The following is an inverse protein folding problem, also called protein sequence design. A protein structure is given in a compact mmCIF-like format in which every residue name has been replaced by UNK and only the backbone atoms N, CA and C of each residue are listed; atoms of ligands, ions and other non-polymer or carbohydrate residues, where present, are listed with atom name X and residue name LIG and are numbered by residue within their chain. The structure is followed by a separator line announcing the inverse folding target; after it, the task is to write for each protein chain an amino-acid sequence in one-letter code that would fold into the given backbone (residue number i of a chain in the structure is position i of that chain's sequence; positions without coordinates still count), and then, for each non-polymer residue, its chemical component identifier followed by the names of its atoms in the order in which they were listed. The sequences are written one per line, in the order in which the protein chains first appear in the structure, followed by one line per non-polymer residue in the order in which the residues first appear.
data_IF_202610420968
#
_entry.id   IF_202610420968
#
_cell.length_a   1.000
_cell.length_b   1.000
_cell.length_c   1.000
_cell.angle_alpha   90.00
_cell.angle_beta   90.00
_cell.angle_gamma   90.00
#
_symmetry.space_group_name_H-M   'P 1'
#
loop_
_entity.id
_entity.type
_entity.pdbx_description
1 polymer ?
#
# COMPACT_ATOMS: atom_id res chain seq x y z
N UNK A 1 16.99 7.22 54.00
CA UNK A 1 15.67 7.40 53.16
C UNK A 1 16.71 7.82 51.96
N UNK A 2 17.03 7.01 50.53
CA UNK A 2 17.95 6.99 49.53
C UNK A 2 17.72 8.40 49.08
N UNK A 3 17.88 9.37 48.54
CA UNK A 3 17.93 9.95 47.83
C UNK A 3 17.73 9.69 46.13
N UNK A 4 16.38 10.10 45.36
CA UNK A 4 16.12 9.56 44.23
C UNK A 4 17.05 10.54 43.42
N UNK A 5 17.89 9.73 42.78
CA UNK A 5 18.84 10.87 41.61
C UNK A 5 17.61 11.52 40.72
N UNK A 6 17.63 12.79 40.69
CA UNK A 6 16.67 13.24 39.62
C UNK A 6 17.61 13.24 38.12
N UNK A 7 16.43 12.19 37.52
CA UNK A 7 17.20 12.16 36.40
C UNK A 7 17.43 13.41 35.49
N UNK A 8 18.69 13.57 35.11
CA UNK A 8 18.91 14.24 34.00
C UNK A 8 18.36 14.52 32.65
N UNK A 9 17.27 15.23 32.05
CA UNK A 9 16.63 15.44 30.90
C UNK A 9 17.76 15.19 29.92
N UNK A 10 18.61 16.31 30.25
CA UNK A 10 19.48 17.00 28.95
C UNK A 10 20.22 15.41 28.45
N UNK A 11 21.26 14.76 29.48
CA UNK A 11 21.62 13.68 29.33
C UNK A 11 20.32 12.77 29.26
N UNK A 12 19.27 12.17 29.26
CA UNK A 12 18.62 11.59 28.50
C UNK A 12 18.14 11.95 27.11
N UNK A 13 17.76 13.35 26.48
CA UNK A 13 18.21 13.89 25.30
C UNK A 13 19.25 13.37 24.66
N UNK A 14 20.26 13.88 25.10
CA UNK A 14 21.68 13.48 24.18
C UNK A 14 22.18 12.21 23.84
N UNK A 15 21.55 11.23 25.23
CA UNK A 15 21.47 9.39 24.76
C UNK A 15 19.93 9.19 23.67
N UNK A 16 19.24 10.14 24.08
CA UNK A 16 18.12 9.95 22.73
C UNK A 16 18.46 9.99 21.50
N UNK A 17 19.08 11.58 21.23
CA UNK A 17 19.59 11.68 20.10
C UNK A 17 20.69 10.30 19.20
N UNK A 18 21.68 10.45 20.01
CA UNK A 18 22.46 9.44 20.00
C UNK A 18 21.90 7.74 19.49
N UNK A 19 20.90 7.32 19.96
CA UNK A 19 20.55 6.18 20.59
C UNK A 19 19.32 6.51 19.37
N UNK A 20 18.89 7.31 18.33
CA UNK A 20 18.40 7.90 17.21
C UNK A 20 19.02 7.27 16.29
N UNK A 21 20.16 7.65 16.28
CA UNK A 21 21.11 7.61 15.08
C UNK A 21 21.85 6.17 15.22
N UNK A 22 22.10 5.33 16.30
CA UNK A 22 22.37 4.32 16.61
C UNK A 22 21.04 2.76 15.95
N UNK A 23 20.24 3.51 16.28
CA UNK A 23 18.73 2.64 15.49
C UNK A 23 19.16 2.95 14.22
N UNK A 24 19.72 1.66 13.92
CA UNK A 24 20.16 1.19 12.66
C UNK A 24 20.24 1.83 11.07
N UNK A 25 20.41 3.05 11.33
CA UNK A 25 20.19 3.68 9.89
C UNK A 25 20.41 3.04 8.77
N UNK A 26 21.95 1.75 8.58
CA UNK A 26 21.91 0.58 7.71
C UNK A 26 20.57 0.08 7.65
N UNK A 27 20.41 -0.75 8.55
CA UNK A 27 19.27 -1.30 8.35
C UNK A 27 17.97 -0.80 7.66
N UNK A 28 17.37 0.68 8.15
CA UNK A 28 16.29 1.14 7.73
C UNK A 28 16.82 1.42 5.99
N UNK A 29 17.97 2.16 5.68
CA UNK A 29 18.43 2.33 3.86
C UNK A 29 18.26 0.74 3.34
N UNK A 30 18.81 -0.32 4.15
CA UNK A 30 18.07 -1.28 3.04
C UNK A 30 17.02 -1.81 3.44
N UNK A 31 16.21 -1.87 4.14
CA UNK A 31 14.75 -2.00 4.28
C UNK A 31 13.99 -0.68 3.12
N UNK A 32 14.43 0.32 2.97
CA UNK A 32 14.22 1.44 2.07
C UNK A 32 14.52 0.51 0.10
N UNK A 33 15.42 0.33 0.64
CA UNK A 33 15.77 -0.50 -0.55
C UNK A 33 14.92 -1.80 -0.94
N UNK A 34 14.66 -2.64 -0.37
CA UNK A 34 13.90 -3.74 -0.08
C UNK A 34 12.64 -3.39 -0.54
N UNK A 35 12.06 -2.18 0.19
CA UNK A 35 10.91 -1.65 -0.40
C UNK A 35 10.59 -1.29 -1.55
N UNK A 36 11.28 -0.70 -1.92
CA UNK A 36 10.82 0.05 -3.14
C UNK A 36 11.10 -1.02 -4.63
N UNK A 37 12.18 -2.25 -4.39
CA UNK A 37 12.58 -3.54 -5.51
C UNK A 37 10.94 -3.94 -5.02
N UNK A 38 10.05 -4.52 -3.87
CA UNK A 38 8.84 -5.02 -3.79
C UNK A 38 7.84 -4.01 -4.09
N UNK A 39 7.75 -2.83 -4.34
CA UNK A 39 7.08 -1.93 -5.07
C UNK A 39 7.00 -1.89 -6.40
N UNK A 40 8.07 -2.05 -7.09
CA UNK A 40 8.35 -2.46 -8.53
C UNK A 40 7.78 -3.44 -8.68
N UNK A 41 7.88 -5.00 -8.07
CA UNK A 41 7.64 -5.96 -8.56
C UNK A 41 6.03 -6.52 -8.15
N UNK A 42 5.66 -5.60 -7.54
CA UNK A 42 4.22 -5.49 -7.19
C UNK A 42 3.52 -5.01 -8.53
N UNK A 43 4.19 -3.51 -8.59
CA UNK A 43 3.55 -2.90 -9.71
C UNK A 43 3.49 -4.15 -11.05
N UNK A 44 4.25 -4.85 -11.74
CA UNK A 44 4.21 -5.99 -12.69
C UNK A 44 3.69 -7.02 -12.62
N UNK A 45 3.24 -7.44 -10.99
CA UNK A 45 2.30 -8.48 -10.70
C UNK A 45 0.83 -7.95 -10.39
N UNK A 46 0.54 -6.82 -11.37
CA UNK A 46 -1.42 -6.42 -11.09
C UNK A 46 -2.08 -7.43 -11.32
N UNK A 47 -3.16 -8.08 -10.42
CA UNK A 47 -3.94 -8.98 -11.11
C UNK A 47 -3.34 -10.57 -11.14
N UNK A 48 -1.88 -10.83 -11.13
CA UNK A 48 -1.56 -12.26 -10.38
C UNK A 48 -3.23 -13.21 -9.35
N UNK A 49 -3.64 -13.65 -9.76
CA UNK A 49 -4.01 -15.03 -9.08
C UNK A 49 -3.77 -16.46 -9.23
N UNK A 50 -2.36 -16.81 -9.27
CA UNK A 50 -1.78 -17.83 -9.16
C UNK A 50 -1.92 -18.36 -8.19
N UNK A 51 -2.08 -17.87 -7.12
CA UNK A 51 -2.38 -18.03 -5.91
C UNK A 51 -2.97 -18.31 -5.04
N UNK A 52 -4.07 -19.04 -5.14
CA UNK A 52 -5.54 -19.14 -4.85
C UNK A 52 -6.14 -20.20 -3.83
N UNK A 53 -6.48 -19.92 -2.65
CA UNK A 53 -6.62 -20.62 -1.88
C UNK A 53 -7.40 -21.94 -2.16
N UNK A 54 -7.98 -23.03 -1.73
CA UNK A 54 -9.32 -23.57 -2.37
C UNK A 54 -10.08 -23.54 -1.39
N UNK A 55 -10.34 -22.80 -0.45
CA UNK A 55 -11.39 -22.45 0.02
C UNK A 55 -11.29 -20.81 -0.25
N UNK A 56 -10.88 -20.51 -0.63
CA UNK A 56 -11.54 -19.06 -1.59
C UNK A 56 -10.53 -18.21 -1.14
N UNK A 57 -10.32 -17.02 -1.66
CA UNK A 57 -9.32 -16.07 -1.51
C UNK A 57 -7.92 -16.04 -1.94
N UNK A 58 -7.40 -14.98 -2.08
CA UNK A 58 -5.58 -14.88 -2.71
C UNK A 58 -5.15 -15.43 -1.33
N UNK A 59 -3.69 -16.10 -1.38
CA UNK A 59 -2.67 -16.33 -0.61
C UNK A 59 -2.06 -15.64 -0.49
N UNK A 60 -1.11 -15.31 0.45
CA UNK A 60 -0.19 -13.95 0.22
C UNK A 60 1.34 -14.51 1.03
N UNK A 61 1.72 -15.43 0.05
CA UNK A 61 2.61 -16.46 0.60
C UNK A 61 4.32 -16.15 0.26
N UNK A 62 4.78 -14.61 -0.33
CA UNK A 62 5.74 -14.22 -0.73
C UNK A 62 6.94 -14.16 0.54
N UNK A 63 7.65 -14.95 0.53
CA UNK A 63 8.22 -14.80 2.25
C UNK A 63 9.51 -13.76 1.86
N UNK A 64 9.49 -12.95 0.74
CA UNK A 64 10.72 -11.33 0.68
C UNK A 64 9.40 -10.50 1.33
N UNK A 65 7.72 -10.48 0.94
CA UNK A 65 7.11 -9.43 1.44
C UNK A 65 6.68 -9.41 2.19
N UNK A 66 6.49 -10.68 2.97
CA UNK A 66 6.31 -10.93 4.87
C UNK A 66 7.32 -10.57 4.94
N UNK A 67 8.59 -10.39 4.83
CA UNK A 67 10.05 -9.99 5.96
C UNK A 67 9.69 -8.74 6.30
N UNK A 68 9.48 -7.96 4.68
CA UNK A 68 9.49 -6.36 4.91
C UNK A 68 8.34 -6.04 5.54
N UNK A 69 7.80 -6.46 5.35
CA UNK A 69 6.09 -6.51 6.15
C UNK A 69 6.28 -6.23 7.84
N UNK A 70 7.29 -7.27 8.28
CA UNK A 70 7.87 -7.77 9.65
C UNK A 70 8.41 -6.55 10.32
N UNK A 71 9.78 -6.29 8.92
CA UNK A 71 10.69 -4.91 9.46
C UNK A 71 9.86 -3.80 9.63
N UNK A 72 8.78 -3.57 9.12
CA UNK A 72 8.39 -2.12 9.41
C UNK A 72 7.49 -2.28 9.85
N UNK A 73 7.01 -3.30 10.44
CA UNK A 73 5.87 -3.30 11.94
C UNK A 73 7.12 -3.49 12.88
N UNK A 74 8.48 -4.12 12.89
CA UNK A 74 9.32 -3.80 14.36
C UNK A 74 9.60 -2.45 14.27
N UNK A 75 9.81 -1.93 13.45
CA UNK A 75 10.36 -0.68 13.29
C UNK A 75 9.64 0.45 13.78
N UNK A 76 8.31 0.37 13.68
CA UNK A 76 7.21 0.86 13.71
C UNK A 76 7.18 0.93 15.25
N UNK A 77 7.47 -0.46 16.02
CA UNK A 77 7.60 -0.79 17.35
C UNK A 77 8.67 -0.30 18.71
N UNK A 78 9.81 -0.16 17.56
CA UNK A 78 10.79 0.17 18.19
C UNK A 78 10.49 2.27 18.23
N UNK A 79 9.94 2.51 17.72
CA UNK A 79 9.97 3.94 16.96
C UNK A 79 9.00 4.49 18.37
N UNK A 80 7.90 3.92 18.26
CA UNK A 80 7.23 4.44 19.48
C UNK A 80 7.63 3.74 20.78
N UNK A 81 7.93 2.95 20.82
CA UNK A 81 8.56 2.44 22.55
C UNK A 81 10.13 3.16 22.75
N UNK A 82 10.48 3.62 22.04
CA UNK A 82 11.29 4.91 21.77
C UNK A 82 10.42 6.19 22.87
N UNK A 83 9.56 6.85 21.39
CA UNK A 83 9.18 7.86 21.99
C UNK A 83 8.32 7.91 23.51
N UNK A 84 7.32 7.01 23.81
CA UNK A 84 7.34 6.72 25.05
C UNK A 84 8.45 7.12 25.90
N UNK A 85 9.47 6.19 26.58
CA UNK A 85 10.37 6.08 27.20
C UNK A 85 11.08 7.65 27.21
N UNK A 86 11.11 8.02 26.14
CA UNK A 86 11.34 9.74 25.79
C UNK A 86 10.55 10.74 27.05
N UNK A 87 9.76 10.18 26.94
CA UNK A 87 8.85 11.41 27.97
C UNK A 87 7.45 12.03 27.22
N UNK A 88 7.05 11.58 25.46
CA UNK A 88 6.21 12.02 25.52
C UNK A 88 4.99 11.38 25.87
N UNK A 89 4.33 12.41 25.50
CA UNK A 89 2.88 11.55 25.72
C UNK A 89 2.37 10.98 23.94
N UNK A 90 2.42 9.78 23.97
CA UNK A 90 1.88 9.05 22.73
C UNK A 90 0.68 8.77 22.75
N UNK A 91 -0.61 9.95 22.04
CA UNK A 91 -1.17 9.63 21.79
C UNK A 91 -1.66 7.86 20.86
N UNK A 92 -1.77 6.97 21.48
CA UNK A 92 -1.55 6.16 21.00
C UNK A 92 -3.11 5.89 19.69
N UNK A 93 -3.93 6.79 19.34
CA UNK A 93 -4.79 6.87 18.64
C UNK A 93 -4.44 8.00 17.53
N UNK A 94 -3.55 8.55 17.53
CA UNK A 94 -3.12 9.67 16.72
C UNK A 94 -2.00 9.20 16.10
N UNK A 95 -1.06 8.02 16.31
CA UNK A 95 -0.11 7.26 15.67
C UNK A 95 -0.59 6.60 14.34
N UNK A 96 -0.22 8.13 13.27
CA UNK A 96 -0.23 7.78 11.87
C UNK A 96 0.72 6.44 11.41
N UNK A 97 0.42 5.45 10.77
CA UNK A 97 0.66 4.43 10.31
C UNK A 97 2.16 4.45 10.08
N UNK A 98 3.15 3.99 10.22
CA UNK A 98 4.45 4.46 9.08
C UNK A 98 4.51 4.30 7.63
N UNK A 99 4.88 5.32 6.97
CA UNK A 99 4.67 5.80 5.64
C UNK A 99 5.22 4.78 5.09
N UNK A 100 5.92 3.38 5.66
CA UNK A 100 6.22 2.54 4.69
C UNK A 100 5.27 1.08 4.69
N UNK A 101 4.26 1.53 5.21
CA UNK A 101 3.00 0.49 4.91
C UNK A 101 2.45 1.00 3.46
N UNK A 102 2.95 2.11 2.85
CA UNK A 102 2.14 2.60 2.01
C UNK A 102 2.66 2.23 0.15
N UNK A 103 1.95 1.91 -0.41
CA UNK A 103 2.07 2.05 -1.91
C UNK A 103 2.51 3.72 -2.49
N UNK A 104 3.19 3.92 -3.29
CA UNK A 104 3.54 5.12 -3.78
C UNK A 104 2.46 5.38 -4.76
N UNK A 105 0.95 5.32 -4.62
CA UNK A 105 -0.12 5.81 -5.38
C UNK A 105 -1.12 6.00 -4.74
N UNK A 106 -2.01 6.99 -4.76
CA UNK A 106 -3.16 7.52 -4.43
C UNK A 106 -4.49 6.72 -4.33
N UNK A 107 -5.52 5.99 -3.41
CA UNK A 107 -6.63 5.10 -3.93
C UNK A 107 -7.27 5.50 -4.83
N UNK A 108 -7.42 6.64 -5.32
CA UNK A 108 -8.00 7.34 -6.75
C UNK A 108 -7.29 6.11 -7.85
N UNK A 109 -5.62 6.22 -7.89
CA UNK A 109 -5.14 5.87 -8.68
C UNK A 109 -4.96 4.02 -8.57
N UNK A 110 -4.96 3.37 -7.28
CA UNK A 110 -5.63 2.12 -7.10
C UNK A 110 -6.90 1.62 -7.97
N UNK A 111 -7.88 2.57 -7.55
CA UNK A 111 -8.99 2.10 -8.23
C UNK A 111 -9.33 2.26 -9.70
N UNK A 112 -8.63 2.60 -10.47
CA UNK A 112 -8.23 2.62 -12.05
C UNK A 112 -7.82 1.49 -12.26
N UNK A 113 -7.28 0.55 -11.53
CA UNK A 113 -6.91 -0.67 -12.04
C UNK A 113 -8.20 -1.23 -11.52
N UNK A 114 -8.78 -1.25 -11.02
CA UNK A 114 -9.85 -2.35 -11.15
C UNK A 114 -10.67 -1.81 -11.91
N UNK A 115 -10.50 -1.03 -13.25
CA UNK A 115 -11.34 -0.85 -14.79
C UNK A 115 -10.80 -1.50 -15.92
N UNK A 116 -9.60 -1.92 -15.40
CA UNK A 116 -8.65 -2.74 -16.38
C UNK A 116 -9.29 -3.46 -17.73
N UNK A 117 -10.39 -4.40 -16.90
CA UNK A 117 -11.44 -5.38 -17.77
C UNK A 117 -12.37 -4.49 -18.53
N UNK A 118 -12.97 -2.87 -17.98
CA UNK A 118 -13.65 -2.51 -18.61
C UNK A 118 -13.15 -2.46 -20.68
N UNK A 119 -12.00 -1.95 -20.91
CA UNK A 119 -12.22 -2.47 -22.26
C UNK A 119 -12.73 -3.82 -23.47
N UNK A 120 -12.67 -4.72 -22.62
CA UNK A 120 -12.53 -6.19 -23.18
C UNK A 120 -14.28 -6.34 -23.06
N UNK A 121 -14.55 -6.32 -21.40
CA UNK A 121 -16.27 -7.04 -20.64
C UNK A 121 -17.12 -5.60 -20.99
N UNK A 122 -16.89 -4.34 -21.36
CA UNK A 122 -17.86 -3.39 -21.42
C UNK A 122 -18.16 -3.24 -23.23
N UNK A 123 -16.92 -3.40 -23.76
CA UNK A 123 -16.81 -3.64 -25.13
C UNK A 123 -18.28 -4.70 -25.69
N UNK A 124 -17.66 -6.00 -25.38
CA UNK A 124 -18.61 -7.06 -25.72
C UNK A 124 -19.74 -7.04 -25.15
N UNK A 125 -20.23 -6.46 -24.06
CA UNK A 125 -21.45 -6.12 -23.70
C UNK A 125 -22.44 -4.52 -24.37
N UNK A 126 -21.49 -3.33 -25.24
CA UNK A 126 -22.13 -2.90 -26.00
C UNK A 126 -22.47 -3.57 -27.11
N UNK A 127 -21.64 -4.98 -28.29
CA UNK A 127 -22.19 -5.47 -28.70
C UNK A 127 -23.03 -6.48 -29.12
N UNK A 128 -23.72 -6.82 -27.94
CA UNK A 128 -24.99 -7.64 -27.69
C UNK A 128 -26.23 -7.00 -28.00
N UNK A 129 -26.86 -7.69 -28.26
CA UNK A 129 -28.46 -7.33 -29.15
C UNK A 129 -29.26 -7.85 -27.80
N UNK A 130 -29.23 -9.09 -27.30
CA UNK A 130 -30.17 -9.56 -25.85
C UNK A 130 -29.41 -8.69 -25.18
N UNK A 131 -30.57 -8.07 -24.20
CA UNK A 131 -30.57 -7.37 -22.74
C UNK A 131 -29.98 -8.70 -22.08
N UNK A 132 -30.26 -9.99 -21.60
CA UNK A 132 -29.91 -10.87 -20.91
C UNK A 132 -28.18 -11.39 -20.79
N UNK A 133 -27.92 -11.03 -22.33
CA UNK A 133 -26.13 -11.56 -22.48
C UNK A 133 -25.38 -10.44 -22.52
N UNK A 134 -26.23 -9.05 -22.70
CA UNK A 134 -25.26 -8.00 -22.18
C UNK A 134 -25.10 -7.70 -20.59
N UNK A 135 -26.15 -8.15 -20.18
CA UNK A 135 -25.95 -7.81 -18.32
C UNK A 135 -24.81 -8.94 -17.69
N UNK A 136 -24.78 -10.05 -18.56
CA UNK A 136 -23.80 -10.99 -18.20
C UNK A 136 -22.48 -10.27 -18.03
N UNK A 137 -22.27 -9.43 -19.36
CA UNK A 137 -20.87 -9.47 -19.32
C UNK A 137 -20.66 -7.89 -18.22
N UNK A 138 -21.32 -7.10 -18.21
CA UNK A 138 -21.63 -6.03 -17.06
C UNK A 138 -21.51 -6.73 -15.77
N UNK A 139 -22.03 -7.59 -15.02
CA UNK A 139 -21.98 -8.22 -13.99
C UNK A 139 -20.23 -8.30 -14.03
N UNK A 140 -19.45 -9.77 -15.30
CA UNK A 140 -18.61 -10.20 -15.20
C UNK A 140 -17.48 -8.99 -15.13
N UNK A 141 -17.84 -7.71 -15.97
CA UNK A 141 -16.86 -6.59 -15.69
C UNK A 141 -16.95 -6.01 -13.85
N UNK A 142 -18.01 -5.98 -13.14
CA UNK A 142 -17.99 -5.80 -11.84
C UNK A 142 -17.28 -6.62 -11.25
N UNK A 143 -17.33 -7.79 -11.29
CA UNK A 143 -16.95 -8.85 -10.56
C UNK A 143 -15.21 -8.76 -11.15
N UNK A 144 -14.48 -9.13 -12.07
CA UNK A 144 -13.62 -8.70 -12.66
C UNK A 144 -12.33 -7.59 -11.81
N UNK A 145 -13.38 -6.64 -11.96
CA UNK A 145 -12.11 -5.65 -11.42
C UNK A 145 -11.50 -6.02 -10.05
N UNK A 146 -12.39 -6.65 -9.18
CA UNK A 146 -12.19 -7.07 -7.31
C UNK A 146 -10.87 -7.45 -7.66
N UNK A 147 -10.27 -8.70 -7.91
CA UNK A 147 -9.01 -9.39 -8.07
C UNK A 147 -7.78 -8.26 -8.49
N UNK A 148 -8.07 -7.44 -8.95
CA UNK A 148 -6.81 -6.42 -9.26
C UNK A 148 -6.40 -5.45 -7.82
N UNK A 149 -8.09 -4.97 -7.05
CA UNK A 149 -7.77 -4.50 -6.31
C UNK A 149 -7.16 -5.08 -4.84
N UNK A 150 -6.72 -6.30 -4.54
CA UNK A 150 -6.72 -7.06 -3.54
C UNK A 150 -4.73 -6.98 -3.38
N UNK A 151 -4.31 -6.75 -2.76
CA UNK A 151 -3.18 -6.19 -2.63
C UNK A 151 -2.47 -5.94 -1.01
N UNK A 152 -1.52 -6.30 -0.70
CA UNK A 152 -0.79 -6.16 0.20
C UNK A 152 -0.33 -4.63 1.07
N UNK A 153 -0.30 -3.96 0.04
CA UNK A 153 0.01 -2.94 0.36
C UNK A 153 -1.14 -1.59 1.04
N UNK A 154 -0.84 -0.29 1.31
CA UNK A 154 -2.19 0.64 1.90
C UNK A 154 -1.84 1.53 0.92
N UNK A 155 -2.84 1.95 0.09
CA UNK A 155 -3.14 3.38 -1.22
C UNK A 155 -2.78 4.47 -0.30
N UNK A 156 -2.01 5.35 -0.48
CA UNK A 156 -2.33 6.80 0.25
C UNK A 156 -3.91 7.31 0.13
N UNK A 157 -4.71 7.96 1.44
CA UNK A 157 -5.72 8.45 1.61
C UNK A 157 -5.06 9.93 0.07
N UNK A 158 -6.47 10.18 -0.27
CA UNK A 158 -6.76 10.89 -1.50
C UNK A 158 -6.49 12.13 -0.74
N UNK A 159 -5.38 13.33 -1.15
CA UNK A 159 -5.10 14.84 -0.74
C UNK A 159 -6.51 15.19 -1.55
N UNK A 160 -7.33 16.20 -0.79
CA UNK A 160 -8.45 16.86 -1.08
C UNK A 160 -8.17 17.72 -2.36
N UNK A 161 -7.20 17.89 -3.09
CA UNK A 161 -6.14 19.14 -4.16
C UNK A 161 -6.19 18.03 -5.09
N UNK A 162 -5.71 16.91 -5.14
CA UNK A 162 -5.50 15.59 -6.32
C UNK A 162 -7.04 14.92 -6.87
N UNK A 163 -8.03 15.87 -7.13
CA UNK A 163 -8.62 15.60 -8.31
C UNK A 163 -8.44 15.77 -9.41
N UNK A 164 -7.32 15.75 -9.90
CA UNK A 164 -6.54 15.72 -11.61
C UNK A 164 -7.42 15.08 -12.47
N UNK A 165 -8.55 15.08 -12.95
CA UNK A 165 -9.55 15.00 -14.07
C UNK A 165 -8.19 14.17 -15.23
N UNK A 166 -7.02 14.75 -15.24
CA UNK A 166 -6.55 14.46 -16.27
C UNK A 166 -5.53 12.65 -16.18
N UNK A 167 -5.57 12.41 -15.11
CA UNK A 167 -5.33 10.80 -15.25
C UNK A 167 -6.11 9.56 -15.88
N UNK A 168 -7.37 10.07 -15.51
CA UNK A 168 -8.76 9.24 -16.36
C UNK A 168 -9.45 9.51 -17.51
N UNK A 169 -8.58 11.05 -17.81
CA UNK A 169 -8.46 11.10 -19.70
C UNK A 169 -7.13 10.52 -20.61
N UNK A 170 -6.19 10.28 -19.85
CA UNK A 170 -5.22 9.23 -20.13
C UNK A 170 -5.45 7.97 -20.01
N UNK A 171 -5.79 7.36 -19.24
CA UNK A 171 -5.94 6.07 -19.48
C UNK A 171 -6.69 5.57 -20.44
N UNK A 172 -8.14 6.15 -20.50
CA UNK A 172 -9.01 5.99 -21.77
C UNK A 172 -8.29 6.17 -23.41
N UNK A 173 -7.23 7.56 -23.28
CA UNK A 173 -6.86 7.59 -24.40
C UNK A 173 -5.41 6.19 -24.79
N UNK A 174 -5.34 5.83 -23.86
CA UNK A 174 -3.64 4.68 -23.91
C UNK A 174 -4.30 3.56 -24.39
N UNK A 175 -5.58 3.17 -23.73
CA UNK A 175 -6.49 2.03 -24.05
C UNK A 175 -6.85 1.47 -25.09
N UNK A 176 -7.09 2.95 -25.76
CA UNK A 176 -7.91 2.80 -27.25
C UNK A 176 -6.59 3.29 -28.25
N UNK A 177 -5.46 3.33 -28.06
CA UNK A 177 -4.17 3.53 -29.05
C UNK A 177 -3.43 1.99 -29.05
N UNK A 178 -3.68 1.11 -27.77
CA UNK A 178 -2.99 -0.20 -27.50
C UNK A 178 -4.16 -1.19 -28.79
N UNK A 179 -5.33 -1.12 -28.94
CA UNK A 179 -6.50 -1.67 -29.75
C UNK A 179 -6.34 -0.68 -30.52
N UNK A 180 -5.49 -1.25 -31.96
CA UNK A 180 -5.61 -1.05 -33.53
C UNK A 180 -6.87 -1.14 -33.73
N UNK A 181 -7.43 0.25 -33.85
CA UNK A 181 -9.02 0.11 -34.78
C UNK A 181 -8.62 2.02 -34.93
#
# INVERSE_FOLDING_TARGET
MAEFETIDENKLGAAAEKFECKLDQSERTQLDQDLREALERDRLMVGDVSNVCQTGGLIFDDPKMLDIQRRIVWDAVKTLGWNIMAGNTVNIISVSLPVRIFEPRSFLGRLSDGWSCAPILLRKAALQTDPVERFKYVIAFAIAGLHVNIRQWKPFNPIRKLEDKNYIRKFFQSSVMLSGI
#
